data_IF_537406581019
#
_entry.id   IF_537406581019
#
_cell.length_a   1.000
_cell.length_b   1.000
_cell.length_c   1.000
_cell.angle_alpha   90.00
_cell.angle_beta   90.00
_cell.angle_gamma   90.00
#
_symmetry.space_group_name_H-M   'P 1'
#
loop_
_entity.id
_entity.type
_entity.pdbx_description
1 polymer ?
#
# COMPACT_ATOMS: atom_id res chain seq x y z
N UNK A 1 -15.08 -7.27 -17.29
CA UNK A 1 -16.13 -7.49 -16.11
C UNK A 1 -15.01 -7.47 -15.27
N UNK A 2 -15.47 -7.06 -13.91
CA UNK A 2 -15.08 -5.99 -12.72
C UNK A 2 -13.95 -6.45 -11.86
N UNK A 3 -12.93 -6.42 -12.07
CA UNK A 3 -11.78 -6.72 -11.01
C UNK A 3 -11.39 -5.73 -9.91
N UNK A 4 -12.53 -6.02 -8.76
CA UNK A 4 -12.94 -5.98 -7.69
C UNK A 4 -11.47 -6.28 -6.92
N UNK A 5 -10.48 -5.32 -7.14
CA UNK A 5 -9.40 -5.24 -6.05
C UNK A 5 -10.00 -4.51 -5.01
N UNK A 6 -10.43 -5.86 -3.51
CA UNK A 6 -10.15 -5.52 -2.88
C UNK A 6 -8.76 -6.14 -1.64
N UNK A 7 -7.43 -5.39 -2.29
CA UNK A 7 -6.54 -5.94 -1.69
C UNK A 7 -6.73 -5.34 0.13
N UNK A 8 -7.12 -6.09 0.62
CA UNK A 8 -7.47 -5.66 2.21
C UNK A 8 -5.77 -4.85 3.43
N UNK A 9 -6.04 -3.94 2.63
CA UNK A 9 -5.28 -2.80 3.30
C UNK A 9 -5.18 -2.75 4.94
N UNK A 10 -4.21 -3.24 5.37
CA UNK A 10 -4.12 -3.05 7.11
C UNK A 10 -2.38 -2.69 7.08
N UNK A 11 -2.97 -1.52 7.27
CA UNK A 11 -1.60 -0.12 7.18
C UNK A 11 -2.16 -0.19 8.90
N UNK A 12 -1.58 -0.14 9.89
CA UNK A 12 -1.48 0.00 11.10
C UNK A 12 -2.34 1.05 11.86
N UNK A 13 -3.78 0.84 12.37
CA UNK A 13 -4.98 0.91 12.46
C UNK A 13 -4.79 3.23 12.35
N UNK A 14 -3.60 3.18 13.30
CA UNK A 14 -2.83 4.51 13.76
C UNK A 14 -2.22 5.65 12.69
N UNK A 15 -1.85 4.19 11.63
CA UNK A 15 -0.85 5.66 10.55
C UNK A 15 -1.93 6.03 9.74
N UNK A 16 -2.93 4.88 9.21
CA UNK A 16 -3.88 5.41 8.14
C UNK A 16 -4.51 6.68 9.23
N UNK A 17 -4.96 6.34 10.21
CA UNK A 17 -5.63 7.47 10.85
C UNK A 17 -5.24 8.69 11.04
N UNK A 18 -3.65 8.89 11.19
CA UNK A 18 -3.45 10.09 11.22
C UNK A 18 -2.62 10.60 9.90
N UNK A 19 -2.68 9.67 9.00
CA UNK A 19 -2.89 10.39 7.42
C UNK A 19 -4.15 10.80 7.32
N UNK A 20 -5.54 10.51 7.35
CA UNK A 20 -6.83 10.73 7.11
C UNK A 20 -6.55 12.17 7.69
N UNK A 21 -6.70 12.05 9.48
CA UNK A 21 -6.49 13.23 10.23
C UNK A 21 -5.32 14.41 9.33
N UNK A 22 -4.23 14.44 9.22
CA UNK A 22 -3.72 15.02 7.99
C UNK A 22 -4.26 15.23 6.74
N UNK A 23 -4.76 14.46 6.05
CA UNK A 23 -5.76 14.81 5.09
C UNK A 23 -6.99 15.88 5.27
N UNK A 24 -7.30 15.72 6.05
CA UNK A 24 -8.98 16.43 6.85
C UNK A 24 -8.46 17.57 6.77
N UNK A 25 -7.03 17.99 8.25
CA UNK A 25 -7.25 19.46 8.06
C UNK A 25 -7.07 19.87 6.98
N UNK A 26 -5.91 19.39 6.19
CA UNK A 26 -5.45 20.12 4.95
C UNK A 26 -6.51 20.79 3.69
N UNK A 27 -7.39 19.78 3.58
CA UNK A 27 -8.20 19.70 2.54
C UNK A 27 -9.60 19.93 2.81
N UNK A 28 -9.73 20.33 3.71
CA UNK A 28 -10.79 20.62 4.61
C UNK A 28 -12.01 19.95 4.36
N UNK A 29 -11.21 18.35 4.77
CA UNK A 29 -12.32 17.25 4.63
C UNK A 29 -13.37 17.05 5.71
N UNK A 30 -14.42 16.15 5.73
CA UNK A 30 -14.90 16.04 6.74
C UNK A 30 -14.56 14.50 7.73
N UNK A 31 -14.09 14.26 9.18
CA UNK A 31 -13.86 13.68 10.04
C UNK A 31 -14.78 12.39 10.24
N UNK A 32 -15.79 12.83 10.39
CA UNK A 32 -17.17 12.00 10.04
C UNK A 32 -16.87 11.13 9.31
N UNK A 33 -17.06 11.46 7.94
CA UNK A 33 -17.59 10.92 6.67
C UNK A 33 -15.92 10.17 6.20
N UNK A 34 -14.68 10.82 6.78
CA UNK A 34 -13.56 9.78 6.69
C UNK A 34 -13.97 8.59 7.33
N UNK A 35 -14.50 8.39 8.35
CA UNK A 35 -14.44 7.38 9.62
C UNK A 35 -13.50 7.64 10.57
N UNK A 36 -12.96 8.85 10.54
CA UNK A 36 -11.64 8.97 11.66
C UNK A 36 -12.59 9.17 13.19
N UNK A 37 -13.15 10.36 12.81
CA UNK A 37 -14.66 10.56 13.84
C UNK A 37 -16.03 9.91 14.14
N UNK A 38 -15.85 9.37 15.00
CA UNK A 38 -17.41 8.99 15.55
C UNK A 38 -18.23 9.53 16.40
N UNK A 39 -19.03 10.01 15.86
CA UNK A 39 -19.89 10.55 16.97
C UNK A 39 -21.26 11.25 15.84
N UNK A 40 -22.10 12.33 16.29
CA UNK A 40 -23.27 12.81 15.57
C UNK A 40 -22.80 14.05 14.98
N UNK A 41 -23.29 14.36 13.81
CA UNK A 41 -22.90 15.62 13.30
C UNK A 41 -22.83 17.42 13.81
N UNK A 42 -22.87 18.13 14.05
CA UNK A 42 -21.46 18.41 13.26
C UNK A 42 -20.25 17.63 13.97
N UNK A 43 -19.60 17.60 12.45
CA UNK A 43 -17.72 17.18 13.02
C UNK A 43 -16.97 18.28 14.12
N UNK A 44 -16.14 17.36 14.53
CA UNK A 44 -15.41 18.28 15.14
C UNK A 44 -14.35 19.50 14.42
N UNK A 45 -14.30 19.00 13.24
CA UNK A 45 -13.55 19.90 12.01
C UNK A 45 -14.03 20.89 11.57
N UNK A 46 -15.50 20.71 11.81
CA UNK A 46 -16.55 21.63 11.11
C UNK A 46 -17.11 22.90 12.50
N UNK A 47 -16.96 22.29 14.04
CA UNK A 47 -16.52 23.09 14.82
C UNK A 47 -15.89 24.42 14.58
N UNK A 48 -15.00 23.66 14.94
CA UNK A 48 -13.21 25.10 14.43
C UNK A 48 -13.28 25.47 13.18
N UNK A 49 -13.95 25.48 12.19
CA UNK A 49 -14.02 26.17 10.79
C UNK A 49 -12.82 25.63 9.87
N UNK A 50 -12.44 23.90 10.29
CA UNK A 50 -11.79 23.58 8.82
C UNK A 50 -12.32 22.96 8.41
N UNK A 51 -13.13 22.14 8.73
CA UNK A 51 -14.66 20.61 7.29
C UNK A 51 -15.43 21.85 6.86
N UNK A 52 -15.28 21.60 5.82
CA UNK A 52 -16.82 22.44 4.55
C UNK A 52 -17.87 22.29 5.07
N UNK A 53 -18.04 20.97 5.61
CA UNK A 53 -19.20 20.83 6.69
C UNK A 53 -20.45 19.95 5.44
N UNK A 54 -20.10 18.82 5.13
CA UNK A 54 -20.46 17.79 3.98
C UNK A 54 -21.34 16.99 5.34
N UNK A 55 -20.97 16.81 6.24
CA UNK A 55 -21.72 16.29 7.39
C UNK A 55 -23.23 16.87 7.54
N UNK A 56 -23.44 18.40 7.65
CA UNK A 56 -24.40 18.79 8.15
C UNK A 56 -24.98 19.24 6.71
N UNK A 57 -24.87 18.73 5.39
CA UNK A 57 -25.33 19.39 3.91
C UNK A 57 -25.47 20.57 3.83
N UNK A 58 -24.15 21.53 4.19
CA UNK A 58 -23.62 22.83 3.87
C UNK A 58 -22.75 22.65 2.43
N UNK A 59 -22.03 21.29 2.19
CA UNK A 59 -21.57 20.88 1.48
C UNK A 59 -21.80 19.63 0.53
N UNK A 60 -22.03 19.34 -0.69
CA UNK A 60 -22.39 18.62 -1.28
C UNK A 60 -21.56 17.26 -1.00
N UNK A 61 -21.96 15.65 -1.12
CA UNK A 61 -20.94 14.76 -0.84
C UNK A 61 -20.00 14.32 -2.26
N UNK A 62 -20.33 14.89 -3.50
CA UNK A 62 -19.69 14.54 -4.44
C UNK A 62 -18.60 15.51 -4.30
N UNK A 63 -19.12 16.60 -3.97
CA UNK A 63 -17.52 17.75 -3.97
C UNK A 63 -17.11 17.66 -2.55
N UNK A 64 -17.27 16.57 -1.21
CA UNK A 64 -16.25 16.28 -0.24
C UNK A 64 -15.38 14.94 -1.00
N UNK A 65 -15.94 14.45 -2.05
CA UNK A 65 -15.70 13.12 -2.58
C UNK A 65 -14.11 13.63 -3.79
N UNK A 66 -14.46 14.10 -4.11
CA UNK A 66 -13.46 15.15 -4.95
C UNK A 66 -12.53 15.51 -4.52
N UNK A 67 -12.07 16.28 -3.92
CA UNK A 67 -11.30 16.46 -3.26
C UNK A 67 -10.60 15.50 -2.28
N UNK A 68 -11.41 14.27 -1.71
CA UNK A 68 -10.66 13.41 -0.68
C UNK A 68 -9.87 13.02 -2.02
N UNK A 69 -10.28 12.92 -3.27
CA UNK A 69 -9.46 11.86 -4.29
C UNK A 69 -8.61 12.92 -4.21
N UNK A 70 -8.59 13.65 -4.63
CA UNK A 70 -7.82 14.67 -5.15
C UNK A 70 -6.39 14.97 -4.02
N UNK A 71 -6.82 14.92 -2.46
CA UNK A 71 -6.18 14.70 -1.58
C UNK A 71 -5.16 13.45 -1.66
N UNK A 72 -6.11 12.62 -1.32
CA UNK A 72 -5.87 10.92 -1.48
C UNK A 72 -4.73 10.89 -2.68
N UNK A 73 -4.93 11.48 -3.64
CA UNK A 73 -4.35 11.31 -5.05
C UNK A 73 -2.54 10.90 -5.00
N UNK A 74 -2.05 11.98 -4.06
CA UNK A 74 -0.68 11.65 -3.80
C UNK A 74 0.24 10.75 -3.66
N UNK A 75 -0.74 10.00 -2.94
CA UNK A 75 -0.16 8.87 -1.31
C UNK A 75 -0.59 7.61 -2.37
N UNK A 76 -1.38 7.84 -3.87
CA UNK A 76 -1.09 6.34 -4.31
C UNK A 76 -0.43 5.21 -4.65
N UNK A 77 -0.49 3.98 -3.98
CA UNK A 77 0.67 3.03 -4.20
C UNK A 77 0.50 2.76 -5.92
N UNK A 78 1.58 2.56 -6.53
CA UNK A 78 1.74 2.55 -8.18
C UNK A 78 0.80 1.46 -8.34
N UNK A 79 0.55 1.57 -9.42
CA UNK A 79 0.23 0.09 -9.96
C UNK A 79 0.75 -0.57 -10.40
N UNK A 80 1.18 -2.41 -10.03
CA UNK A 80 1.96 -3.30 -10.04
C UNK A 80 2.50 -3.31 -11.92
N UNK A 81 3.85 -2.83 -11.69
CA UNK A 81 4.32 -3.04 -13.21
C UNK A 81 4.31 -4.23 -13.88
N UNK A 82 4.22 -5.12 -13.63
CA UNK A 82 4.23 -6.66 -14.42
C UNK A 82 3.06 -7.04 -14.39
N UNK A 83 3.09 -8.31 -15.38
CA UNK A 83 1.87 -8.55 -15.55
C UNK A 83 1.40 -10.09 -14.80
N UNK A 84 2.50 -10.52 -14.37
CA UNK A 84 2.76 -11.94 -13.36
C UNK A 84 3.40 -11.33 -11.87
N UNK A 85 3.78 -11.90 -10.89
CA UNK A 85 4.56 -12.27 -9.64
C UNK A 85 5.81 -12.32 -10.11
N UNK A 86 6.83 -11.68 -9.77
CA UNK A 86 8.34 -11.73 -10.19
C UNK A 86 9.19 -12.26 -8.73
N UNK A 87 10.19 -12.68 -9.33
CA UNK A 87 11.05 -13.21 -8.33
C UNK A 87 12.37 -12.13 -8.26
N UNK A 88 12.76 -11.99 -7.13
CA UNK A 88 14.05 -10.66 -6.59
C UNK A 88 15.25 -11.88 -5.93
N UNK A 89 15.99 -11.51 -6.64
CA UNK A 89 17.30 -12.81 -5.97
C UNK A 89 18.81 -11.06 -5.92
N UNK A 90 19.11 -11.68 -4.69
CA UNK A 90 20.40 -10.37 -3.63
C UNK A 90 21.43 -11.61 -3.51
N UNK A 91 22.38 -10.93 -3.79
CA UNK A 91 23.61 -11.94 -3.99
C UNK A 91 24.35 -11.24 -2.95
N UNK A 92 24.72 -11.74 -1.82
CA UNK A 92 26.20 -11.59 -0.82
C UNK A 92 27.06 -12.27 -1.55
N UNK A 93 27.87 -10.57 -1.48
CA UNK A 93 29.46 -10.87 -2.42
C UNK A 93 30.43 -11.62 -0.98
N UNK A 94 29.72 -11.26 0.57
CA UNK A 94 30.54 -11.77 1.58
C UNK A 94 30.19 -13.35 2.27
N UNK A 95 29.28 -13.36 2.18
CA UNK A 95 28.68 -15.14 2.95
C UNK A 95 28.50 -15.98 1.72
N UNK A 96 28.44 -15.31 0.38
CA UNK A 96 28.42 -15.63 -0.98
C UNK A 96 26.98 -16.68 -1.02
N UNK A 97 25.81 -16.29 -0.22
CA UNK A 97 24.47 -16.29 0.03
C UNK A 97 23.84 -15.48 -1.21
N UNK A 98 22.58 -16.28 -1.40
CA UNK A 98 21.56 -15.54 -2.11
C UNK A 98 20.35 -15.70 -1.58
N UNK A 99 19.52 -15.21 -1.10
CA UNK A 99 18.25 -14.56 -0.90
C UNK A 99 17.53 -14.49 -2.39
N UNK A 100 16.20 -14.93 -1.93
CA UNK A 100 15.41 -14.68 -3.29
C UNK A 100 13.88 -15.10 -2.35
N UNK A 101 13.15 -13.40 -3.19
CA UNK A 101 12.20 -13.15 -2.81
C UNK A 101 11.18 -13.32 -3.90
N UNK A 102 9.69 -13.66 -3.82
CA UNK A 102 8.87 -13.89 -4.49
C UNK A 102 7.41 -12.80 -4.24
N UNK A 103 7.55 -11.73 -5.58
CA UNK A 103 6.47 -10.75 -5.13
C UNK A 103 5.40 -10.87 -6.05
N UNK A 104 4.21 -10.34 -6.06
CA UNK A 104 3.03 -10.31 -6.73
C UNK A 104 2.20 -8.94 -6.20
N UNK A 105 1.93 -8.26 -6.72
CA UNK A 105 1.18 -7.05 -6.33
C UNK A 105 1.69 -6.32 -5.04
N UNK A 106 2.91 -5.93 -5.08
CA UNK A 106 4.11 -5.49 -4.24
C UNK A 106 3.72 -6.19 -2.29
N UNK A 107 3.27 -7.49 -2.42
CA UNK A 107 3.10 -7.89 -1.59
C UNK A 107 3.82 -9.36 -1.93
N UNK A 108 5.00 -9.93 -0.46
CA UNK A 108 5.69 -10.63 -0.71
C UNK A 108 4.85 -11.91 -0.60
N UNK A 109 4.85 -13.27 -1.16
CA UNK A 109 4.82 -14.57 -1.17
C UNK A 109 5.45 -15.36 0.08
N UNK A 110 4.93 -15.85 0.87
CA UNK A 110 5.61 -16.58 2.03
C UNK A 110 5.24 -18.04 1.53
N UNK A 111 6.32 -18.63 1.67
CA UNK A 111 6.40 -20.12 1.80
C UNK A 111 5.57 -20.61 2.05
N UNK A 112 4.35 -21.99 1.38
CA UNK A 112 3.49 -22.70 2.16
C UNK A 112 2.21 -21.74 2.50
N UNK A 113 1.88 -20.99 2.12
CA UNK A 113 0.93 -19.95 2.40
C UNK A 113 0.45 -19.25 0.31
N UNK A 114 -1.04 -19.43 0.14
CA UNK A 114 -1.32 -18.46 -0.91
C UNK A 114 -1.67 -16.46 -0.35
N UNK A 115 -0.98 -16.50 0.84
CA UNK A 115 -1.26 -15.11 1.64
C UNK A 115 -0.29 -13.88 1.32
N UNK A 116 -0.98 -13.10 0.66
CA UNK A 116 -0.40 -12.22 0.12
C UNK A 116 0.08 -11.10 1.23
N UNK A 117 1.18 -11.44 2.12
CA UNK A 117 1.45 -9.98 3.40
C UNK A 117 1.90 -8.45 2.53
N UNK A 118 0.90 -7.52 2.76
CA UNK A 118 1.39 -6.26 2.41
C UNK A 118 2.02 -5.48 3.20
N UNK A 119 3.07 -5.00 3.59
CA UNK A 119 3.21 -3.86 4.31
C UNK A 119 3.79 -3.04 3.52
N UNK A 120 3.53 -1.71 4.26
CA UNK A 120 3.94 -0.40 3.31
C UNK A 120 5.44 -0.16 3.26
N UNK A 121 6.02 -0.64 4.13
CA UNK A 121 7.76 -0.40 4.21
C UNK A 121 7.96 -1.09 3.49
N UNK A 122 7.96 -2.05 3.17
CA UNK A 122 7.90 -3.43 2.20
C UNK A 122 7.61 -2.68 0.57
N UNK A 123 6.71 -2.35 0.57
CA UNK A 123 6.37 -1.22 -0.62
C UNK A 123 7.05 0.13 -1.06
N UNK A 124 7.50 0.82 0.17
CA UNK A 124 8.55 1.26 -0.24
C UNK A 124 10.00 0.88 -0.76
N UNK A 125 10.11 0.30 -0.28
CA UNK A 125 11.32 -0.84 -0.68
C UNK A 125 11.28 -1.42 -1.45
N UNK A 126 10.15 -1.95 -1.72
CA UNK A 126 9.98 -2.69 -3.46
C UNK A 126 10.19 -1.52 -4.31
N UNK A 127 9.14 -0.42 -4.15
CA UNK A 127 8.81 0.35 -5.27
C UNK A 127 10.45 1.43 -4.95
N UNK A 128 10.87 1.36 -4.30
CA UNK A 128 12.41 2.01 -4.39
C UNK A 128 13.44 1.05 -5.76
N UNK A 129 13.07 -0.37 -5.54
CA UNK A 129 14.05 -1.33 -6.14
C UNK A 129 13.45 -2.05 -7.86
N UNK A 130 12.40 -1.61 -7.53
CA UNK A 130 11.36 -2.48 -8.58
C UNK A 130 11.55 -1.22 -10.05
N UNK A 131 11.19 0.59 -9.40
CA UNK A 131 11.11 1.71 -10.08
C UNK A 131 11.89 2.13 -10.59
N UNK A 132 13.34 2.15 -9.49
CA UNK A 132 14.70 2.93 -9.70
C UNK A 132 15.78 1.45 -10.05
N UNK A 133 15.23 1.72 -11.42
CA UNK A 133 17.02 1.04 -12.40
C UNK A 133 17.99 1.96 -12.22
N UNK A 134 18.74 1.75 -11.44
CA UNK A 134 20.28 2.22 -10.72
C UNK A 134 20.96 1.81 -10.00
N UNK A 135 21.64 0.70 -10.64
CA UNK A 135 23.17 0.47 -9.75
C UNK A 135 23.42 -0.09 -8.28
N UNK A 136 23.09 -1.45 -8.49
CA UNK A 136 24.04 -2.86 -7.92
C UNK A 136 24.11 -3.88 -8.28
N UNK A 137 25.71 -3.96 -8.36
CA UNK A 137 25.49 -5.78 -9.64
C UNK A 137 25.24 -6.44 -9.05
N UNK A 138 24.40 -6.76 -7.31
CA UNK A 138 24.43 -7.90 -6.69
C UNK A 138 22.72 -8.27 -6.76
N UNK A 139 22.06 -7.73 -7.65
CA UNK A 139 20.24 -7.92 -7.90
C UNK A 139 20.16 -8.24 -9.07
N UNK A 140 18.89 -9.27 -9.29
CA UNK A 140 18.33 -9.32 -10.16
C UNK A 140 16.70 -9.97 -9.76
N UNK A 141 16.39 -9.23 -11.48
CA UNK A 141 14.68 -9.61 -11.48
C UNK A 141 14.55 -10.53 -12.27
N UNK A 142 13.20 -11.82 -11.86
CA UNK A 142 13.04 -12.23 -13.25
C UNK A 142 11.49 -12.59 -13.18
N UNK A 143 10.42 -12.03 -13.99
CA UNK A 143 9.26 -12.59 -14.55
C UNK A 143 8.88 -14.17 -14.40
N UNK A 144 10.18 -14.82 -14.56
CA UNK A 144 9.56 -16.39 -14.47
C UNK A 144 8.97 -16.92 -13.10
N UNK A 145 8.33 -17.40 -13.33
CA UNK A 145 7.20 -18.48 -12.93
C UNK A 145 7.85 -19.77 -12.31
N UNK A 146 8.76 -19.31 -11.18
CA UNK A 146 9.54 -20.35 -10.82
C UNK A 146 8.60 -21.32 -9.95
N UNK A 147 8.39 -22.26 -10.10
CA UNK A 147 7.91 -23.63 -9.05
C UNK A 147 8.70 -24.39 -8.65
N UNK A 148 7.96 -23.84 -7.26
CA UNK A 148 9.16 -24.37 -5.88
C UNK A 148 9.29 -25.98 -5.86
N UNK A 149 10.07 -26.48 -6.72
CA UNK A 149 10.29 -27.90 -6.52
C UNK A 149 10.59 -28.29 -5.01
N UNK A 150 9.76 -28.58 -4.57
CA UNK A 150 10.24 -29.87 -3.12
C UNK A 150 10.99 -30.70 -3.28
N UNK A 151 12.57 -30.56 -3.36
CA UNK A 151 13.26 -31.27 -3.35
C UNK A 151 14.85 -30.60 -3.03
N UNK A 152 15.04 -30.26 -1.71
CA UNK A 152 16.27 -30.12 -0.99
C UNK A 152 16.25 -29.64 0.19
N UNK A 153 15.77 -30.61 1.03
CA UNK A 153 15.63 -29.91 2.54
C UNK A 153 15.57 -31.02 3.32
N UNK A 154 16.52 -32.12 3.19
CA UNK A 154 17.02 -33.26 3.72
C UNK A 154 18.17 -33.73 3.25
N UNK A 155 18.83 -33.92 4.19
CA UNK A 155 20.69 -34.06 4.43
C UNK A 155 21.06 -32.84 4.53
N UNK A 156 21.95 -32.60 5.20
CA UNK A 156 22.89 -32.75 5.92
C UNK A 156 22.71 -32.23 7.94
#
# INVERSE_FOLDING_TARGET
>A
MTQRIFLRYVHPKKQARELLMQLASEYGLCQIILGVEKGKCPCFGYKIGICKGACVGKEDTLQHNIRFIEAFGKDKIKPWPFHEAITIQEHDSVEHLTDVFQVDKWCLITEGSEDLMFDFDIYKILKKYILKRGVDSHLSITEKSFHFNKKNLSQK
#
